data_IF_066973041564
#
_entry.id   IF_066973041564
#
_cell.length_a   1.000
_cell.length_b   1.000
_cell.length_c   1.000
_cell.angle_alpha   90.00
_cell.angle_beta   90.00
_cell.angle_gamma   90.00
#
_symmetry.space_group_name_H-M   'P 1'
#
loop_
_entity.id
_entity.type
_entity.pdbx_description
1 polymer ?
#
# COMPACT_ATOMS: atom_id res chain seq x y z
N UNK A 1 -15.10 -15.64 -20.47
CA UNK A 1 -15.24 -14.61 -21.82
C UNK A 1 -16.11 -13.36 -21.14
N UNK A 2 -17.30 -13.82 -20.66
CA UNK A 2 -17.65 -12.36 -19.45
C UNK A 2 -17.09 -11.52 -19.09
N UNK A 3 -15.61 -11.92 -18.32
CA UNK A 3 -14.79 -10.83 -17.67
C UNK A 3 -13.87 -10.13 -18.90
N UNK A 4 -13.72 -10.93 -20.05
CA UNK A 4 -12.71 -10.21 -21.21
C UNK A 4 -13.80 -9.20 -21.63
N UNK A 5 -14.98 -9.19 -22.49
CA UNK A 5 -16.18 -8.39 -22.46
C UNK A 5 -16.42 -7.28 -21.73
N UNK A 6 -16.73 -7.69 -20.31
CA UNK A 6 -16.92 -6.77 -18.94
C UNK A 6 -15.29 -5.12 -19.11
N UNK A 7 -14.35 -6.37 -19.46
CA UNK A 7 -12.86 -4.93 -19.77
C UNK A 7 -13.03 -4.09 -20.44
N UNK A 8 -13.60 -4.93 -21.34
CA UNK A 8 -13.31 -3.79 -23.18
C UNK A 8 -14.66 -2.39 -22.92
N UNK A 9 -16.00 -3.14 -22.29
CA UNK A 9 -16.82 -2.04 -22.02
C UNK A 9 -16.90 -1.38 -21.14
N UNK A 10 -16.16 -1.63 -19.91
CA UNK A 10 -16.12 -1.22 -19.16
C UNK A 10 -15.12 0.35 -19.12
N UNK A 11 -14.18 -0.04 -19.99
CA UNK A 11 -12.96 0.86 -20.43
C UNK A 11 -13.52 1.94 -21.14
N UNK A 12 -14.69 1.16 -22.18
CA UNK A 12 -15.42 2.26 -23.35
C UNK A 12 -16.38 3.08 -23.21
N UNK A 13 -17.41 2.89 -21.54
CA UNK A 13 -18.09 3.60 -21.15
C UNK A 13 -17.66 4.34 -19.18
N UNK A 14 -16.62 4.45 -19.20
CA UNK A 14 -16.18 4.76 -18.09
C UNK A 14 -16.01 6.52 -17.86
N UNK A 15 -17.13 6.67 -16.84
CA UNK A 15 -17.52 8.22 -16.75
C UNK A 15 -16.22 9.15 -16.72
N UNK A 16 -14.90 8.89 -15.95
CA UNK A 16 -13.78 9.64 -15.57
C UNK A 16 -13.08 9.68 -17.21
N UNK A 17 -13.17 8.95 -17.87
CA UNK A 17 -12.28 8.67 -19.21
C UNK A 17 -13.07 9.30 -21.14
N UNK A 18 -14.54 9.01 -20.82
CA UNK A 18 -15.60 9.96 -21.75
C UNK A 18 -16.56 10.36 -21.18
N UNK A 19 -16.06 11.80 -21.88
CA UNK A 19 -16.79 13.28 -21.17
C UNK A 19 -18.30 13.41 -21.91
N UNK A 20 -18.77 11.83 -22.55
CA UNK A 20 -20.27 11.87 -23.07
C UNK A 20 -20.81 10.97 -21.33
N UNK A 21 -22.16 11.15 -21.13
CA UNK A 21 -23.11 11.18 -20.31
C UNK A 21 -23.43 9.53 -19.88
N UNK A 22 -22.09 8.50 -20.32
CA UNK A 22 -22.43 7.21 -20.52
C UNK A 22 -22.73 6.42 -19.22
N UNK A 23 -22.46 7.50 -17.89
CA UNK A 23 -23.04 6.57 -16.60
C UNK A 23 -23.93 5.48 -16.58
N UNK A 24 -25.28 5.61 -17.05
CA UNK A 24 -26.06 4.89 -17.11
C UNK A 24 -25.15 3.60 -17.81
N UNK A 25 -25.08 3.50 -18.45
CA UNK A 25 -24.94 2.18 -19.75
C UNK A 25 -23.08 1.61 -18.93
N UNK A 26 -22.75 2.22 -17.97
CA UNK A 26 -21.57 1.81 -17.02
C UNK A 26 -22.78 0.94 -15.95
N UNK A 27 -23.17 1.47 -15.30
CA UNK A 27 -24.32 0.59 -14.25
C UNK A 27 -24.57 -0.45 -14.85
N UNK A 28 -25.26 -0.55 -16.19
CA UNK A 28 -25.62 -1.62 -16.69
C UNK A 28 -25.25 -2.87 -17.14
N UNK A 29 -23.71 -2.36 -17.80
CA UNK A 29 -22.97 -3.20 -17.92
C UNK A 29 -22.06 -4.05 -16.70
N UNK A 30 -22.39 -3.06 -15.33
CA UNK A 30 -21.26 -3.41 -14.55
C UNK A 30 -22.85 -4.57 -13.52
N UNK A 31 -24.15 -4.59 -13.60
CA UNK A 31 -24.78 -4.86 -13.27
C UNK A 31 -25.13 -6.40 -13.60
N UNK A 32 -25.04 -6.25 -15.20
CA UNK A 32 -24.98 -7.34 -16.11
C UNK A 32 -23.48 -8.60 -15.77
N UNK A 33 -22.71 -7.75 -15.14
CA UNK A 33 -21.46 -8.19 -14.99
C UNK A 33 -21.62 -9.13 -13.44
N UNK A 34 -22.11 -8.64 -12.47
CA UNK A 34 -22.27 -9.13 -11.44
C UNK A 34 -23.31 -10.74 -11.44
N UNK A 35 -24.70 -10.46 -12.03
CA UNK A 35 -25.36 -11.47 -11.88
C UNK A 35 -24.10 -12.53 -13.16
N UNK A 36 -24.09 -12.35 -14.23
CA UNK A 36 -23.15 -13.25 -14.76
C UNK A 36 -21.42 -13.96 -14.52
N UNK A 37 -21.23 -12.87 -13.86
CA UNK A 37 -19.85 -13.38 -12.58
C UNK A 37 -19.85 -14.51 -11.90
N UNK A 38 -21.10 -14.57 -11.28
CA UNK A 38 -21.57 -15.73 -10.28
C UNK A 38 -22.34 -16.92 -10.31
N UNK A 39 -21.78 -17.76 -10.39
CA UNK A 39 -22.84 -19.13 -11.10
C UNK A 39 -24.13 -19.10 -10.27
N UNK A 40 -24.13 -19.08 -9.02
CA UNK A 40 -25.38 -19.19 -8.51
C UNK A 40 -26.54 -18.01 -9.16
N UNK A 41 -26.18 -16.55 -8.97
CA UNK A 41 -26.89 -15.02 -9.41
C UNK A 41 -27.09 -15.74 -10.84
N UNK A 42 -26.18 -16.49 -11.83
CA UNK A 42 -26.28 -16.47 -13.10
C UNK A 42 -27.75 -17.74 -13.50
N UNK A 43 -27.27 -18.87 -12.43
CA UNK A 43 -28.53 -19.78 -12.43
C UNK A 43 -29.97 -19.17 -11.92
N UNK A 44 -30.14 -18.23 -11.04
CA UNK A 44 -31.30 -17.69 -10.96
C UNK A 44 -31.73 -16.55 -12.13
N UNK A 45 -30.93 -15.96 -12.63
CA UNK A 45 -31.40 -15.25 -13.53
C UNK A 45 -31.80 -15.80 -14.53
N UNK A 46 -31.37 -17.28 -14.86
CA UNK A 46 -31.19 -17.87 -16.32
C UNK A 46 -33.38 -18.79 -15.87
N UNK A 47 -33.17 -19.27 -14.64
CA UNK A 47 -34.50 -19.78 -14.23
C UNK A 47 -35.39 -18.78 -13.91
N UNK A 48 -35.09 -17.65 -13.84
CA UNK A 48 -36.71 -16.88 -13.16
C UNK A 48 -36.25 -14.88 -13.69
N UNK A 49 -35.39 -14.82 -14.32
CA UNK A 49 -35.13 -13.62 -15.07
C UNK A 49 -34.72 -12.67 -14.02
N UNK A 50 -35.07 -11.00 -14.43
CA UNK A 50 -34.47 -9.80 -13.61
C UNK A 50 -35.63 -10.26 -12.33
N UNK A 51 -36.45 -10.78 -12.49
CA UNK A 51 -37.51 -10.76 -11.32
C UNK A 51 -37.30 -11.30 -10.02
N UNK A 52 -36.73 -13.23 -10.69
CA UNK A 52 -35.48 -13.76 -9.50
C UNK A 52 -34.81 -13.72 -8.99
N UNK A 53 -34.29 -12.37 -9.04
CA UNK A 53 -33.30 -12.06 -8.90
C UNK A 53 -33.40 -11.05 -7.88
N UNK A 54 -34.75 -10.06 -7.73
CA UNK A 54 -35.39 -9.12 -7.07
C UNK A 54 -35.91 -9.86 -5.71
N UNK A 55 -36.94 -10.94 -5.75
CA UNK A 55 -37.68 -11.19 -5.14
C UNK A 55 -37.13 -12.98 -4.58
N UNK A 56 -35.84 -13.29 -5.10
CA UNK A 56 -35.40 -14.24 -4.15
C UNK A 56 -34.11 -14.00 -3.05
N UNK A 57 -34.29 -13.55 -2.47
CA UNK A 57 -33.12 -13.11 -1.68
C UNK A 57 -33.51 -12.73 -0.42
N UNK A 58 -33.92 -12.61 0.03
CA UNK A 58 -33.55 -12.73 2.00
C UNK A 58 -32.14 -12.61 2.61
N UNK A 59 -31.53 -11.76 2.40
CA UNK A 59 -29.75 -11.60 2.72
C UNK A 59 -29.38 -11.04 1.54
N UNK A 60 -28.62 -9.55 2.75
CA UNK A 60 -27.04 -9.14 2.19
C UNK A 60 -26.87 -9.16 0.36
N UNK A 61 -27.75 -8.87 -0.24
CA UNK A 61 -28.07 -8.33 -1.60
C UNK A 61 -28.25 -6.92 -1.67
N UNK A 62 -27.06 -6.40 -1.09
CA UNK A 62 -26.99 -4.66 -1.27
C UNK A 62 -26.00 -4.52 -2.31
N UNK A 63 -26.83 -3.68 -3.72
CA UNK A 63 -26.06 -3.61 -4.56
C UNK A 63 -25.06 -2.49 -4.03
N UNK A 64 -23.79 -3.04 -3.40
CA UNK A 64 -22.53 -1.80 -3.72
C UNK A 64 -22.34 -1.51 -4.99
N UNK A 65 -21.82 -0.02 -4.59
CA UNK A 65 -21.84 0.87 -5.87
C UNK A 65 -20.94 -0.25 -7.15
N UNK A 66 -21.24 -0.09 -8.44
CA UNK A 66 -20.81 -0.89 -9.16
C UNK A 66 -19.01 -0.18 -9.38
N UNK A 67 -18.94 0.78 -8.71
CA UNK A 67 -17.93 1.56 -8.45
C UNK A 67 -16.59 0.77 -7.40
N UNK A 68 -17.33 0.86 -6.73
CA UNK A 68 -16.26 -0.37 -5.58
C UNK A 68 -16.08 -2.12 -6.13
N UNK A 69 -17.29 -2.43 -6.72
CA UNK A 69 -16.24 -3.93 -7.26
C UNK A 69 -15.89 -3.18 -8.40
N UNK A 70 -15.94 -2.33 -9.57
CA UNK A 70 -14.35 -2.17 -9.81
C UNK A 70 -13.27 -1.58 -9.52
N UNK A 71 -13.74 -0.67 -8.34
CA UNK A 71 -12.09 -0.70 -7.30
C UNK A 71 -11.63 -2.12 -6.84
N UNK A 72 -12.28 -2.74 -6.50
CA UNK A 72 -11.77 -4.26 -5.50
C UNK A 72 -11.23 -4.73 -7.12
N UNK A 73 -11.27 -4.70 -8.05
CA UNK A 73 -10.94 -5.29 -9.05
C UNK A 73 -10.21 -4.50 -10.16
N UNK A 74 -10.25 -3.38 -10.53
CA UNK A 74 -9.44 -2.64 -11.27
C UNK A 74 -8.53 -1.65 -10.56
N UNK A 75 -8.62 -1.47 -9.43
CA UNK A 75 -8.57 -0.21 -8.35
C UNK A 75 -7.66 -0.48 -7.45
N UNK A 76 -7.83 -1.69 -6.85
CA UNK A 76 -6.81 -2.20 -5.71
C UNK A 76 -7.30 -3.36 -4.60
N UNK A 77 -7.45 -4.71 -5.53
CA UNK A 77 -6.48 -5.84 -5.21
C UNK A 77 -5.25 -5.37 -4.62
N UNK A 78 -4.94 -6.16 -3.44
CA UNK A 78 -3.74 -5.15 -2.88
C UNK A 78 -2.30 -5.69 -3.59
N UNK A 79 -2.15 -4.34 -4.18
CA UNK A 79 -1.21 -3.84 -4.83
C UNK A 79 -0.01 -4.51 -4.45
N UNK A 80 0.96 -5.38 -4.67
CA UNK A 80 2.43 -5.32 -3.74
C UNK A 80 2.86 -3.94 -4.44
N UNK A 81 2.70 -3.15 -3.05
CA UNK A 81 3.30 -1.86 -2.94
C UNK A 81 4.97 -2.37 -3.66
N UNK A 82 5.07 -1.91 -4.73
CA UNK A 82 6.67 -1.60 -4.85
C UNK A 82 7.53 -1.15 -3.52
N UNK A 83 8.47 -2.11 -3.60
CA UNK A 83 9.49 -1.25 -2.25
C UNK A 83 9.19 0.18 -1.83
N UNK A 84 8.62 0.10 -0.66
CA UNK A 84 8.51 1.75 -0.40
C UNK A 84 9.50 2.65 -0.63
N UNK A 85 8.97 3.80 -1.03
CA UNK A 85 9.64 4.81 -1.64
C UNK A 85 10.54 5.03 -0.15
N UNK A 86 11.85 5.40 -0.78
CA UNK A 86 13.01 5.82 0.36
C UNK A 86 12.64 7.44 1.03
N UNK A 87 13.15 7.14 2.12
CA UNK A 87 12.75 8.76 2.72
C UNK A 87 13.41 9.64 1.61
N UNK A 88 12.69 10.57 1.90
CA UNK A 88 13.50 11.74 1.26
C UNK A 88 14.55 12.49 2.32
N UNK A 89 15.46 13.04 1.40
CA UNK A 89 16.38 13.83 2.33
C UNK A 89 17.04 15.31 1.73
N UNK A 90 16.99 16.14 2.72
CA UNK A 90 16.95 17.42 2.88
C UNK A 90 18.10 18.21 3.18
N UNK A 91 19.17 18.57 2.64
CA UNK A 91 20.12 19.22 3.01
C UNK A 91 19.99 20.87 2.42
N UNK A 92 20.08 21.41 3.55
CA UNK A 92 19.79 23.06 3.67
C UNK A 92 21.49 23.91 3.69
N UNK A 93 20.80 24.41 2.28
CA UNK A 93 22.20 25.09 2.01
C UNK A 93 21.84 26.48 2.30
N UNK A 94 23.26 27.21 2.64
CA UNK A 94 23.08 28.20 3.50
C UNK A 94 23.83 29.36 2.44
N UNK A 95 22.99 30.13 1.70
CA UNK A 95 23.06 31.21 0.25
C UNK A 95 22.97 32.35 0.55
N UNK A 96 24.27 33.20 -0.08
CA UNK A 96 24.34 34.99 0.26
C UNK A 96 23.49 35.45 -1.26
N UNK A 97 22.81 36.72 -0.83
CA UNK A 97 21.82 37.59 -1.42
C UNK A 97 22.42 37.92 -2.89
N UNK A 98 24.09 37.96 -2.85
CA UNK A 98 24.23 37.87 -4.12
C UNK A 98 24.32 36.65 -4.93
N UNK A 99 24.69 35.30 -4.36
CA UNK A 99 24.83 34.11 -4.52
C UNK A 99 23.48 33.84 -5.53
N UNK A 100 22.46 34.31 -4.66
CA UNK A 100 20.85 33.90 -5.32
C UNK A 100 20.61 35.24 -6.28
N UNK A 101 21.37 35.67 -6.56
CA UNK A 101 20.95 36.83 -7.67
C UNK A 101 21.82 36.50 -8.81
N UNK A 102 23.07 35.94 -8.74
CA UNK A 102 24.42 35.82 -10.13
C UNK A 102 24.03 34.53 -10.40
N UNK A 103 23.87 33.73 -9.53
CA UNK A 103 23.82 32.38 -9.46
C UNK A 103 25.02 31.52 -8.71
N UNK A 104 25.52 30.50 -8.08
CA UNK A 104 26.70 29.88 -8.07
C UNK A 104 26.30 28.55 -8.16
N UNK A 105 27.76 27.55 -8.42
CA UNK A 105 27.70 26.55 -8.18
C UNK A 105 28.05 25.95 -6.92
N UNK A 106 27.56 24.78 -6.83
CA UNK A 106 28.38 24.30 -5.37
C UNK A 106 28.27 22.66 -5.63
N UNK A 107 29.51 22.38 -5.18
CA UNK A 107 29.18 20.83 -5.00
C UNK A 107 28.68 20.02 -3.74
N UNK A 108 27.87 19.51 -3.66
CA UNK A 108 26.72 18.81 -2.81
C UNK A 108 27.16 17.10 -2.32
N UNK A 109 27.59 16.50 -1.00
CA UNK A 109 27.94 15.70 -0.77
C UNK A 109 26.95 14.52 -0.33
N UNK A 110 26.58 14.09 -1.41
CA UNK A 110 25.31 13.20 -0.66
C UNK A 110 25.54 11.52 -0.29
N UNK A 111 25.55 11.45 1.15
CA UNK A 111 25.95 10.24 1.44
C UNK A 111 24.32 9.27 1.32
N UNK A 112 24.90 8.16 0.02
CA UNK A 112 24.05 7.22 -0.06
C UNK A 112 24.66 5.72 0.92
N UNK A 113 22.99 5.08 1.00
CA UNK A 113 23.65 3.55 1.95
C UNK A 113 23.94 2.48 0.94
N UNK A 114 24.80 1.87 0.96
CA UNK A 114 25.67 0.64 -0.21
C UNK A 114 24.95 -0.46 0.49
N UNK A 115 25.04 -1.24 0.14
CA UNK A 115 24.79 -2.93 0.33
C UNK A 115 25.87 -3.20 1.11
N UNK A 116 26.11 -3.73 1.88
CA UNK A 116 27.67 -4.21 2.60
C UNK A 116 27.92 -5.24 1.68
N UNK A 117 29.30 -5.56 0.95
CA UNK A 117 29.58 -6.47 0.35
C UNK A 117 29.75 -7.73 0.87
N UNK A 118 30.40 -7.41 2.50
CA UNK A 118 30.21 -8.57 3.24
C UNK A 118 29.21 -9.62 4.00
N UNK A 119 28.01 -8.88 3.83
CA UNK A 119 27.26 -9.11 4.47
C UNK A 119 25.71 -8.98 3.86
N UNK A 120 25.74 -8.62 2.69
CA UNK A 120 25.02 -8.84 1.38
C UNK A 120 23.46 -7.92 2.01
N UNK A 121 24.16 -6.87 3.52
CA UNK A 121 22.39 -6.17 3.98
C UNK A 121 22.29 -6.64 5.30
N UNK A 122 22.64 -7.71 5.60
CA UNK A 122 22.00 -8.65 7.35
C UNK A 122 22.64 -7.73 8.16
N UNK A 123 23.96 -7.34 7.73
CA UNK A 123 24.30 -6.36 9.23
C UNK A 123 25.44 -6.90 9.93
N UNK A 124 25.25 -8.35 9.85
CA UNK A 124 26.11 -9.36 10.68
C UNK A 124 26.59 -10.26 10.11
N UNK A 125 27.53 -11.97 10.65
CA UNK A 125 27.77 -12.99 10.16
C UNK A 125 26.10 -13.75 10.30
N UNK A 126 25.99 -15.12 9.26
CA UNK A 126 24.87 -15.06 8.62
C UNK A 126 23.92 -16.05 10.14
N UNK A 127 22.85 -16.01 10.46
CA UNK A 127 22.05 -16.39 11.13
C UNK A 127 22.71 -16.25 12.90
N UNK A 128 23.10 -15.12 12.99
CA UNK A 128 23.05 -13.99 14.26
C UNK A 128 22.19 -13.39 14.09
N UNK A 129 21.32 -13.11 13.64
CA UNK A 129 20.04 -12.34 13.46
C UNK A 129 18.71 -13.01 14.73
N UNK A 130 18.76 -12.09 15.62
CA UNK A 130 17.72 -12.58 16.87
C UNK A 130 16.34 -11.99 16.70
N UNK A 131 15.11 -12.27 16.68
CA UNK A 131 14.02 -11.09 16.86
C UNK A 131 14.02 -10.48 18.10
N UNK A 132 14.06 -9.06 17.75
CA UNK A 132 13.94 -8.00 18.74
C UNK A 132 13.11 -8.23 19.68
N UNK A 133 13.26 -8.66 21.62
CA UNK A 133 12.36 -8.93 21.98
C UNK A 133 11.16 -7.79 22.83
N UNK A 134 11.65 -6.93 22.86
CA UNK A 134 11.33 -5.48 23.39
C UNK A 134 9.89 -4.81 22.25
N UNK A 135 10.37 -5.36 20.95
CA UNK A 135 9.29 -5.61 20.14
C UNK A 135 8.89 -6.75 19.80
N UNK A 136 8.98 -7.91 20.00
CA UNK A 136 8.60 -9.22 19.50
C UNK A 136 8.41 -9.21 17.92
N UNK A 137 9.32 -8.77 16.97
CA UNK A 137 9.63 -8.86 15.83
C UNK A 137 8.55 -7.24 15.28
N UNK A 138 8.23 -6.77 15.94
CA UNK A 138 7.11 -6.01 15.00
C UNK A 138 7.85 -4.55 14.82
N UNK A 139 8.69 -4.15 15.08
CA UNK A 139 9.38 -2.77 14.78
C UNK A 139 9.42 -1.67 15.51
N UNK A 140 7.90 -1.96 16.20
CA UNK A 140 7.45 -0.31 16.26
C UNK A 140 6.94 -0.83 17.86
N UNK A 141 6.86 0.32 18.60
CA UNK A 141 6.78 0.09 19.85
C UNK A 141 5.12 1.00 20.24
N UNK A 142 4.21 1.12 21.11
CA UNK A 142 2.84 1.16 20.83
C UNK A 142 2.85 2.27 22.03
N UNK A 143 3.08 3.18 22.14
CA UNK A 143 2.49 3.82 23.62
C UNK A 143 1.33 4.81 23.59
N UNK A 144 0.40 4.34 24.57
CA UNK A 144 -1.01 4.36 25.13
C UNK A 144 -0.72 6.45 25.37
N UNK A 145 -1.18 7.80 24.73
CA UNK A 145 -1.05 8.88 25.44
C UNK A 145 -2.39 9.06 25.97
N UNK A 146 -2.92 9.93 26.96
CA UNK A 146 -3.99 9.92 26.92
C UNK A 146 -3.94 11.51 26.65
N UNK A 147 -4.89 11.97 25.61
CA UNK A 147 -5.27 13.38 25.44
C UNK A 147 -6.00 13.77 25.86
N UNK A 148 -7.16 13.59 26.47
CA UNK A 148 -8.21 14.08 26.98
C UNK A 148 -8.85 12.93 28.04
N UNK A 149 -9.54 12.73 28.93
CA UNK A 149 -10.59 11.88 30.50
C UNK A 149 -11.42 11.34 29.10
N UNK A 150 -11.29 10.29 28.94
CA UNK A 150 -11.72 9.08 28.27
C UNK A 150 -11.06 8.65 27.12
N UNK A 151 -10.24 9.67 26.50
CA UNK A 151 -9.69 9.75 25.50
C UNK A 151 -7.82 9.26 25.10
N UNK A 152 -7.87 8.07 24.86
CA UNK A 152 -6.63 7.37 25.10
C UNK A 152 -6.08 7.42 23.53
N UNK A 153 -4.79 8.26 22.98
CA UNK A 153 -4.48 7.72 21.37
C UNK A 153 -3.51 6.70 21.72
N UNK A 154 -3.51 5.73 20.64
CA UNK A 154 -2.55 4.92 20.29
C UNK A 154 -0.99 6.04 19.43
N UNK A 155 -0.06 6.13 19.61
CA UNK A 155 0.97 6.79 18.73
C UNK A 155 1.66 5.29 19.00
N UNK A 156 2.23 5.12 17.75
CA UNK A 156 3.16 4.23 17.41
C UNK A 156 4.95 4.97 17.22
N UNK A 157 5.53 4.60 17.85
CA UNK A 157 7.12 4.99 17.73
C UNK A 157 7.82 3.79 17.26
N UNK A 158 9.11 3.94 16.46
CA UNK A 158 9.83 3.20 16.12
C UNK A 158 10.90 2.43 17.51
N UNK A 159 10.84 1.06 17.48
CA UNK A 159 11.27 0.55 18.34
C UNK A 159 13.09 0.97 18.53
N UNK A 160 13.53 1.59 19.21
CA UNK A 160 14.73 1.86 19.57
C UNK A 160 16.20 1.34 19.55
N UNK A 161 15.42 -0.46 19.98
CA UNK A 161 16.59 -1.05 19.75
C UNK A 161 16.85 -1.53 18.31
N UNK A 162 15.78 -2.36 17.94
CA UNK A 162 15.62 -2.91 15.99
C UNK A 162 15.75 -1.82 15.31
N UNK A 163 15.61 -0.06 16.02
CA UNK A 163 15.30 0.46 14.89
C UNK A 163 14.40 0.49 13.58
N UNK A 164 13.05 -0.37 13.77
CA UNK A 164 12.15 -1.15 12.66
C UNK A 164 13.31 -1.87 11.81
N UNK A 165 14.12 -2.96 12.06
CA UNK A 165 15.01 -3.87 11.61
C UNK A 165 14.04 -4.97 12.24
N UNK A 166 13.19 -5.50 13.29
CA UNK A 166 12.77 -6.57 13.96
C UNK A 166 13.56 -7.08 14.67
N UNK A 167 14.86 -7.20 14.11
CA UNK A 167 15.67 -8.12 14.34
C UNK A 167 16.93 -7.17 15.31
N UNK A 168 17.44 -8.28 16.28
CA UNK A 168 19.16 -7.55 16.41
C UNK A 168 20.17 -8.30 16.48
N UNK A 169 21.20 -8.16 16.37
CA UNK A 169 22.02 -8.51 15.49
C UNK A 169 23.66 -8.48 17.11
N UNK A 170 23.80 -9.46 17.67
CA UNK A 170 24.84 -8.94 18.93
C UNK A 170 26.37 -8.20 18.30
N UNK A 171 26.52 -7.46 19.50
CA UNK A 171 27.69 -6.77 19.06
C UNK A 171 28.58 -7.26 18.44
N UNK A 172 29.08 -8.73 19.02
CA UNK A 172 29.98 -9.44 18.49
C UNK A 172 30.39 -9.92 16.97
N UNK A 173 29.25 -10.05 16.94
CA UNK A 173 29.12 -10.45 15.41
C UNK A 173 28.26 -9.38 14.19
N UNK A 174 28.80 -7.86 14.44
CA UNK A 174 28.45 -6.89 13.82
C UNK A 174 29.35 -7.24 13.06
N UNK A 175 29.74 -6.56 11.87
CA UNK A 175 30.96 -6.03 10.79
C UNK A 175 31.03 -4.80 11.08
N UNK A 176 32.49 -4.40 11.15
CA UNK A 176 32.80 -3.07 11.55
C UNK A 176 32.36 -2.48 10.07
N UNK A 177 32.19 -2.51 8.90
CA UNK A 177 31.88 -1.94 7.77
C UNK A 177 30.34 -1.57 7.70
N UNK A 178 29.50 -1.98 8.15
CA UNK A 178 28.06 -2.12 8.46
C UNK A 178 27.76 -1.29 9.44
N UNK A 179 28.46 -1.69 10.40
CA UNK A 179 28.26 -1.07 12.26
C UNK A 179 26.84 -2.03 12.35
N UNK A 180 26.31 -2.82 11.94
CA UNK A 180 24.94 -3.69 12.28
C UNK A 180 24.04 -3.30 11.57
N UNK A 181 24.36 -2.27 10.83
CA UNK A 181 22.76 -1.13 10.07
C UNK A 181 22.34 -2.65 9.06
N UNK A 182 21.16 -3.24 8.99
CA UNK A 182 20.38 -3.78 8.17
C UNK A 182 20.16 -2.57 7.18
N UNK A 183 19.69 -3.22 5.51
CA UNK A 183 19.87 -2.28 4.74
C UNK A 183 18.94 -3.07 4.08
#
# INVERSE_FOLDING_TARGET
EIRKSYKKLALKYHPGKNSNDNGEKFKEISQAFEVLSDPKKRDIYDQGGEQALKEGGGGDFTFHNPFDIFDMFFGGGPRSRGPPRGRDTVHPLAVTLEELYNGSTRKLYVTRSVMCPKCGGIGGKPGCAKPCETCNGTGVKVKLRQIAPGVVQQSQTICNECNGAKEVIAPKDRYSNCSGNQV
#
